data_IF_782493224991
#
_entry.id   IF_782493224991
#
_cell.length_a   1.000
_cell.length_b   1.000
_cell.length_c   1.000
_cell.angle_alpha   90.00
_cell.angle_beta   90.00
_cell.angle_gamma   90.00
#
_symmetry.space_group_name_H-M   'P 1'
#
loop_
_entity.id
_entity.type
_entity.pdbx_description
1 polymer ?
#
# COMPACT_ATOMS: atom_id res chain seq x y z
N UNK A 1 -22.02 25.58 2.89
CA UNK A 1 -20.77 25.68 2.28
C UNK A 1 -20.84 25.20 0.63
N UNK A 2 -19.99 25.96 0.02
CA UNK A 2 -19.90 26.46 -1.23
C UNK A 2 -18.65 24.62 -2.24
N UNK A 3 -18.99 23.99 -2.27
CA UNK A 3 -18.44 23.06 -3.52
C UNK A 3 -17.07 24.30 -4.17
N UNK A 4 -16.06 23.68 -3.86
CA UNK A 4 -14.93 24.51 -4.42
C UNK A 4 -14.70 24.24 -5.88
N UNK A 5 -15.12 24.84 -6.49
CA UNK A 5 -14.95 24.87 -8.12
C UNK A 5 -13.35 24.43 -8.48
N UNK A 6 -13.05 23.29 -8.67
CA UNK A 6 -12.15 22.87 -8.98
C UNK A 6 -11.56 23.84 -10.18
N UNK A 7 -10.45 24.01 -9.69
CA UNK A 7 -9.47 25.08 -11.01
C UNK A 7 -9.20 23.92 -12.29
N UNK A 8 -9.09 24.98 -13.22
CA UNK A 8 -8.48 24.86 -14.91
C UNK A 8 -7.91 23.78 -14.98
N UNK A 9 -6.58 23.98 -13.79
CA UNK A 9 -5.10 23.53 -14.25
C UNK A 9 -5.38 22.11 -13.58
N UNK A 10 -6.54 21.51 -12.29
CA UNK A 10 -6.77 21.18 -11.42
C UNK A 10 -7.52 19.86 -12.46
N UNK A 11 -8.22 20.02 -13.35
CA UNK A 11 -8.78 19.10 -14.36
C UNK A 11 -8.41 18.70 -15.69
N UNK A 12 -7.47 19.63 -16.10
CA UNK A 12 -6.10 19.21 -16.31
C UNK A 12 -5.38 17.97 -16.14
N UNK A 13 -5.10 17.97 -14.78
CA UNK A 13 -4.19 17.78 -14.20
C UNK A 13 -4.92 15.72 -14.12
N UNK A 14 -5.63 16.09 -13.74
CA UNK A 14 -6.77 14.96 -13.71
C UNK A 14 -6.96 13.98 -14.62
N UNK A 15 -7.05 14.47 -15.88
CA UNK A 15 -7.17 14.15 -17.15
C UNK A 15 -6.50 13.72 -17.22
N UNK A 16 -4.91 14.39 -17.35
CA UNK A 16 -3.70 13.61 -17.65
C UNK A 16 -3.44 12.64 -16.68
N UNK A 17 -3.87 12.19 -15.56
CA UNK A 17 -3.89 11.57 -14.72
C UNK A 17 -4.44 10.24 -15.06
N UNK A 18 -5.58 10.26 -15.59
CA UNK A 18 -6.22 9.61 -15.81
C UNK A 18 -5.65 8.47 -16.38
N UNK A 19 -5.14 9.51 -18.03
CA UNK A 19 -4.65 8.87 -19.39
C UNK A 19 -3.34 8.35 -19.31
N UNK A 20 -2.46 8.90 -18.25
CA UNK A 20 -1.37 8.28 -17.54
C UNK A 20 -1.47 6.73 -16.83
N UNK A 21 -2.15 6.89 -15.92
CA UNK A 21 -2.76 5.46 -15.16
C UNK A 21 -3.42 4.73 -16.47
N UNK A 22 -3.65 4.79 -17.40
CA UNK A 22 -4.60 3.99 -18.17
C UNK A 22 -3.22 3.40 -18.91
N UNK A 23 -2.70 4.00 -19.28
CA UNK A 23 -1.51 3.46 -19.91
C UNK A 23 -1.52 3.77 -21.68
N UNK A 24 -1.78 5.21 -21.57
CA UNK A 24 -2.08 5.70 -22.93
C UNK A 24 -0.64 6.08 -23.50
N UNK A 25 0.71 6.74 -22.22
CA UNK A 25 1.83 7.02 -22.00
C UNK A 25 3.27 6.25 -22.20
N UNK A 26 2.91 4.62 -22.29
CA UNK A 26 3.60 3.57 -21.86
C UNK A 26 4.70 3.49 -22.75
N UNK A 27 5.66 4.05 -22.73
CA UNK A 27 6.94 3.07 -24.29
C UNK A 27 6.11 2.04 -24.74
N UNK A 28 6.40 1.71 -26.51
CA UNK A 28 5.89 0.47 -26.74
C UNK A 28 7.46 0.34 -27.43
N UNK A 29 7.50 -1.29 -28.23
CA UNK A 29 8.44 -1.32 -28.76
C UNK A 29 8.28 -0.72 -30.36
N UNK A 30 7.44 -0.41 -30.75
CA UNK A 30 7.24 0.60 -32.44
C UNK A 30 7.08 2.06 -31.58
N UNK A 31 7.11 2.57 -30.50
CA UNK A 31 7.12 3.74 -30.14
C UNK A 31 7.64 4.29 -28.85
N UNK A 32 9.11 4.28 -28.64
CA UNK A 32 10.10 4.32 -27.88
C UNK A 32 9.97 5.79 -26.66
N UNK A 33 9.25 6.62 -27.61
CA UNK A 33 8.72 8.20 -27.40
C UNK A 33 7.50 8.35 -26.60
N UNK A 34 6.76 7.82 -27.09
CA UNK A 34 5.26 7.76 -26.23
C UNK A 34 5.00 7.85 -25.19
N UNK A 35 6.27 8.28 -24.41
CA UNK A 35 5.98 8.81 -22.89
C UNK A 35 6.24 10.38 -22.70
N UNK A 36 6.38 10.92 -23.74
CA UNK A 36 6.67 12.58 -24.10
C UNK A 36 4.86 12.93 -23.93
N UNK A 37 4.85 13.85 -22.43
CA UNK A 37 3.88 14.96 -22.57
C UNK A 37 4.13 15.68 -23.46
N UNK A 38 2.79 16.15 -24.01
CA UNK A 38 2.84 17.59 -25.22
C UNK A 38 2.94 18.86 -24.18
N UNK A 39 3.95 19.92 -24.87
CA UNK A 39 4.28 20.93 -24.04
C UNK A 39 3.07 21.35 -23.95
N UNK A 40 3.51 22.74 -23.05
CA UNK A 40 2.71 23.52 -21.94
C UNK A 40 1.49 24.49 -23.53
N UNK A 41 2.43 24.85 -24.77
CA UNK A 41 1.35 25.63 -25.14
C UNK A 41 0.67 24.71 -26.13
N UNK A 42 1.05 23.28 -26.24
CA UNK A 42 0.46 22.49 -26.91
C UNK A 42 -1.17 22.51 -26.48
N UNK A 43 -0.61 21.82 -25.01
CA UNK A 43 -1.88 21.54 -23.92
C UNK A 43 -2.70 22.63 -23.48
N UNK A 44 -1.89 24.08 -23.32
CA UNK A 44 -2.91 25.00 -23.75
C UNK A 44 -4.30 25.62 -24.81
N UNK A 45 -3.44 24.81 -25.84
CA UNK A 45 -4.23 25.26 -27.04
C UNK A 45 -5.33 24.18 -27.05
N UNK A 46 -5.08 22.38 -26.96
CA UNK A 46 -5.63 21.18 -26.30
C UNK A 46 -7.10 21.63 -25.48
N UNK A 47 -6.80 22.11 -24.33
CA UNK A 47 -7.64 22.67 -23.75
C UNK A 47 -8.19 24.19 -22.99
N UNK A 48 -7.97 24.86 -24.28
CA UNK A 48 -8.81 26.24 -24.09
C UNK A 48 -8.18 26.79 -23.00
N UNK A 49 -6.89 27.26 -22.63
CA UNK A 49 -6.38 27.83 -21.28
C UNK A 49 -4.79 28.05 -21.71
N UNK A 50 -4.58 29.16 -20.75
CA UNK A 50 -3.35 29.69 -20.76
C UNK A 50 -2.20 29.06 -20.72
N UNK A 51 -0.90 28.98 -21.46
CA UNK A 51 0.20 28.05 -21.18
C UNK A 51 0.95 27.98 -19.85
N UNK A 52 0.70 29.03 -19.09
CA UNK A 52 0.51 29.51 -17.82
C UNK A 52 -0.26 28.12 -16.38
N UNK A 53 -1.49 28.09 -16.94
CA UNK A 53 -2.58 27.06 -16.43
C UNK A 53 -2.06 25.65 -17.19
N UNK A 54 -1.69 25.58 -18.34
CA UNK A 54 -1.16 24.75 -18.38
C UNK A 54 -0.17 23.82 -18.03
N UNK A 55 0.95 24.60 -17.78
CA UNK A 55 2.38 24.44 -17.15
C UNK A 55 1.93 23.73 -15.65
N UNK A 56 0.92 24.55 -14.98
CA UNK A 56 0.65 24.23 -13.51
C UNK A 56 0.08 22.70 -13.59
N UNK A 57 -1.01 22.44 -14.22
CA UNK A 57 -1.09 20.91 -14.36
C UNK A 57 -0.14 20.11 -14.35
N UNK A 58 0.68 20.61 -15.23
CA UNK A 58 2.08 19.64 -15.44
C UNK A 58 2.99 19.55 -14.08
N UNK A 59 2.85 20.41 -13.83
CA UNK A 59 3.82 20.83 -12.29
C UNK A 59 3.17 20.15 -10.90
N UNK A 60 1.79 19.82 -11.27
CA UNK A 60 1.15 19.10 -9.81
C UNK A 60 1.40 17.33 -10.39
N UNK A 61 1.63 17.03 -11.61
CA UNK A 61 1.88 15.58 -12.03
C UNK A 61 2.79 15.15 -11.74
N UNK A 62 4.32 16.59 -11.84
CA UNK A 62 5.62 16.34 -11.92
C UNK A 62 5.98 15.95 -9.94
N UNK A 63 4.83 16.37 -9.24
CA UNK A 63 4.78 16.59 -7.83
C UNK A 63 4.49 15.53 -7.48
N UNK A 64 3.11 14.90 -8.05
CA UNK A 64 2.68 13.24 -7.32
C UNK A 64 3.97 12.48 -8.29
N UNK A 65 5.36 12.55 -9.09
CA UNK A 65 6.31 11.72 -9.23
C UNK A 65 5.54 10.93 -10.52
N UNK A 66 4.27 11.31 -10.84
CA UNK A 66 3.80 10.77 -12.68
C UNK A 66 4.14 11.10 -14.01
N UNK A 67 5.37 12.54 -13.66
CA UNK A 67 6.11 13.05 -14.32
C UNK A 67 7.49 13.68 -14.56
N UNK A 68 8.26 13.45 -15.21
CA UNK A 68 9.69 14.19 -14.74
C UNK A 68 9.99 15.61 -15.51
N UNK A 69 10.40 17.24 -15.36
CA UNK A 69 10.09 18.14 -15.98
C UNK A 69 11.40 18.00 -16.39
N UNK A 70 11.50 18.44 -18.17
CA UNK A 70 12.90 18.73 -18.76
C UNK A 70 12.84 20.11 -19.38
N UNK A 71 13.67 20.78 -18.42
CA UNK A 71 14.03 22.41 -18.88
C UNK A 71 14.34 22.05 -20.54
N UNK A 72 13.61 23.17 -21.42
CA UNK A 72 13.27 23.35 -22.99
C UNK A 72 13.31 22.06 -23.73
N UNK A 73 12.84 20.62 -23.26
CA UNK A 73 12.06 19.73 -23.63
C UNK A 73 10.76 19.54 -23.18
N UNK A 74 10.18 18.60 -23.77
CA UNK A 74 8.72 17.86 -23.04
C UNK A 74 8.90 16.98 -21.89
N UNK A 75 8.16 17.08 -21.28
CA UNK A 75 7.96 16.39 -19.97
C UNK A 75 8.14 15.09 -20.41
N UNK A 76 8.54 14.53 -19.52
CA UNK A 76 8.22 12.74 -19.57
C UNK A 76 7.54 11.81 -18.41
N UNK A 77 6.65 11.50 -19.22
CA UNK A 77 5.91 10.62 -18.09
C UNK A 77 6.75 8.99 -17.66
N UNK A 78 6.83 9.11 -16.43
CA UNK A 78 7.48 8.14 -15.71
C UNK A 78 7.07 6.67 -16.08
N UNK A 79 7.34 5.74 -16.32
CA UNK A 79 6.92 4.50 -17.46
C UNK A 79 6.51 3.66 -15.77
N UNK A 80 5.33 2.68 -15.89
CA UNK A 80 4.53 2.20 -14.61
C UNK A 80 5.28 1.75 -14.00
N UNK A 81 6.05 0.69 -14.68
CA UNK A 81 7.23 -0.12 -13.84
C UNK A 81 8.46 1.28 -12.74
N UNK A 82 8.82 2.20 -13.14
CA UNK A 82 9.14 3.36 -13.03
C UNK A 82 8.53 4.53 -11.76
N UNK A 83 7.38 4.36 -11.50
CA UNK A 83 6.81 4.76 -10.82
C UNK A 83 6.76 4.25 -9.25
N UNK A 84 6.89 4.98 -8.17
CA UNK A 84 6.72 4.58 -6.76
C UNK A 84 5.36 3.71 -6.31
N UNK A 85 5.97 2.82 -6.17
CA UNK A 85 4.08 1.95 -5.23
C UNK A 85 4.07 2.73 -4.70
N UNK A 86 2.03 2.22 -4.53
CA UNK A 86 1.33 3.18 -4.10
C UNK A 86 0.23 2.13 -3.02
N UNK A 87 0.81 2.43 -1.57
CA UNK A 87 0.08 1.90 -0.73
C UNK A 87 -1.06 2.11 -0.04
N UNK A 88 -2.19 1.78 -0.15
CA UNK A 88 -3.41 2.04 0.54
C UNK A 88 -3.51 1.29 1.59
N UNK A 89 -3.16 2.40 3.40
CA UNK A 89 -3.07 1.93 4.48
C UNK A 89 -4.77 1.27 5.11
N UNK A 90 -5.54 2.11 4.54
CA UNK A 90 -7.16 2.48 5.50
C UNK A 90 -8.06 1.74 4.77
N UNK A 91 -7.90 0.74 3.51
CA UNK A 91 -8.63 -0.27 2.86
C UNK A 91 -7.96 -1.30 2.92
N UNK A 92 -7.10 -1.97 3.56
CA UNK A 92 -6.25 -3.15 3.76
C UNK A 92 -7.32 -4.58 4.21
N UNK A 93 -8.10 -3.87 5.17
CA UNK A 93 -8.73 -5.03 5.76
C UNK A 93 -10.42 -5.20 5.05
N UNK A 94 -10.82 -4.07 4.84
CA UNK A 94 -12.37 -4.49 4.11
C UNK A 94 -11.95 -5.26 2.58
N UNK A 95 -10.71 -4.60 1.70
CA UNK A 95 -10.35 -5.35 0.73
C UNK A 95 -10.05 -7.04 0.99
N UNK A 96 -9.12 -6.96 1.68
CA UNK A 96 -9.29 -8.72 2.25
C UNK A 96 -9.80 -9.96 2.32
N UNK A 97 -11.22 -9.10 3.33
CA UNK A 97 -12.42 -9.91 3.16
C UNK A 97 -13.18 -9.71 2.11
N UNK A 98 -13.62 -9.01 1.09
CA UNK A 98 -14.27 -9.13 -0.42
C UNK A 98 -13.11 -9.71 -1.23
N UNK A 99 -12.26 -9.52 -1.15
CA UNK A 99 -11.51 -10.33 -2.72
C UNK A 99 -11.28 -11.74 -2.61
N UNK A 100 -10.74 -12.34 -1.28
CA UNK A 100 -10.30 -13.90 -1.07
C UNK A 100 -8.57 -13.64 -1.69
N UNK A 101 -8.39 -12.57 -1.65
CA UNK A 101 -6.86 -12.50 -2.34
C UNK A 101 -5.87 -11.03 -1.70
N UNK A 102 -4.79 -10.92 -2.73
CA UNK A 102 -3.62 -10.23 -2.20
C UNK A 102 -4.23 -9.03 -1.56
N UNK A 103 -4.44 -8.05 -0.78
CA UNK A 103 -4.92 -7.03 0.03
C UNK A 103 -4.12 -6.11 -0.94
N UNK A 104 -3.37 -6.02 -1.52
CA UNK A 104 -2.11 -5.25 -2.22
C UNK A 104 -2.22 -5.39 -3.94
N UNK A 105 -3.25 -6.15 -4.31
CA UNK A 105 -3.13 -6.46 -5.58
C UNK A 105 -4.02 -5.33 -6.86
N UNK A 106 -5.03 -4.41 -6.22
CA UNK A 106 -5.45 -3.47 -6.84
C UNK A 106 -5.08 -2.31 -7.43
N UNK A 107 -4.14 -1.93 -6.56
CA UNK A 107 -3.47 -0.96 -7.12
C UNK A 107 -2.58 -1.42 -7.85
N UNK A 108 -2.07 -2.33 -8.13
CA UNK A 108 -0.69 -3.03 -8.84
C UNK A 108 -0.95 -3.82 -10.06
N UNK A 109 -2.44 -3.32 -10.70
CA UNK A 109 -3.06 -3.89 -12.15
C UNK A 109 -2.07 -3.82 -13.06
N UNK A 110 -1.56 -5.19 -13.48
CA UNK A 110 -0.38 -5.89 -14.60
C UNK A 110 0.80 -5.50 -14.14
N UNK A 111 1.16 -5.67 -12.84
CA UNK A 111 2.70 -5.80 -12.22
C UNK A 111 2.44 -7.44 -11.53
N UNK A 112 3.73 -7.72 -11.61
CA UNK A 112 3.57 -9.08 -11.02
C UNK A 112 3.91 -9.48 -9.62
N UNK A 113 3.00 -9.39 -8.78
CA UNK A 113 3.03 -9.19 -7.21
C UNK A 113 3.52 -10.66 -6.71
N UNK A 114 4.47 -11.04 -6.03
CA UNK A 114 4.68 -12.41 -5.15
C UNK A 114 4.72 -12.15 -3.55
N UNK A 115 4.60 -13.01 -2.77
CA UNK A 115 5.17 -13.61 -1.77
C UNK A 115 6.13 -14.63 -1.45
N UNK A 116 6.71 -14.24 -0.28
CA UNK A 116 7.66 -15.17 0.05
C UNK A 116 8.00 -15.48 1.28
N UNK A 117 7.63 -16.23 2.40
CA UNK A 117 8.03 -16.13 3.57
C UNK A 117 9.42 -16.75 3.54
N UNK A 118 10.10 -16.29 4.61
CA UNK A 118 11.01 -16.69 4.74
C UNK A 118 11.64 -16.96 6.02
N UNK A 119 10.97 -16.69 7.22
CA UNK A 119 10.64 -17.26 8.44
C UNK A 119 9.57 -17.37 8.88
N UNK A 120 9.59 -18.62 9.90
CA UNK A 120 8.61 -18.99 10.87
C UNK A 120 9.03 -19.15 11.79
N UNK A 121 7.93 -19.01 12.96
CA UNK A 121 9.02 -19.54 14.38
C UNK A 121 8.51 -19.01 15.80
N UNK A 122 8.62 -19.43 16.94
CA UNK A 122 8.57 -18.67 18.00
C UNK A 122 9.34 -17.83 18.52
N UNK A 123 9.49 -17.03 18.93
CA UNK A 123 10.79 -15.59 19.25
C UNK A 123 10.06 -15.11 20.65
N UNK A 124 10.94 -14.17 21.12
CA UNK A 124 11.05 -13.62 22.63
C UNK A 124 10.35 -12.65 21.57
N UNK A 125 9.30 -11.77 21.91
CA UNK A 125 8.87 -10.62 21.43
C UNK A 125 9.66 -9.18 21.53
N UNK A 126 9.56 -8.46 20.28
CA UNK A 126 10.55 -7.24 20.30
C UNK A 126 10.73 -6.35 20.77
N UNK A 127 11.60 -5.41 21.27
CA UNK A 127 11.04 -4.33 22.29
C UNK A 127 10.24 -3.36 21.87
N UNK A 128 10.48 -3.49 20.55
CA UNK A 128 9.19 -1.99 19.51
C UNK A 128 7.77 -2.79 19.97
N UNK A 129 7.57 -4.18 19.39
CA UNK A 129 6.67 -4.78 19.15
C UNK A 129 5.52 -5.07 21.21
N UNK A 130 6.77 -5.41 22.16
CA UNK A 130 6.27 -5.26 23.55
C UNK A 130 4.70 -3.85 23.62
N UNK A 131 4.59 -2.86 23.50
CA UNK A 131 3.62 -2.14 23.52
C UNK A 131 2.57 -2.02 23.02
N UNK A 132 2.70 -2.84 21.71
CA UNK A 132 1.79 -2.81 20.69
C UNK A 132 0.83 -4.43 21.19
N UNK A 133 1.33 -5.24 21.40
CA UNK A 133 1.15 -5.94 22.47
C UNK A 133 0.44 -6.49 23.52
N UNK A 134 0.64 -5.25 24.23
CA UNK A 134 0.43 -5.40 25.54
C UNK A 134 1.49 -6.71 26.08
N UNK A 135 2.35 -6.80 26.08
CA UNK A 135 3.06 -7.84 26.90
C UNK A 135 4.25 -8.04 27.62
N UNK A 136 4.59 -8.33 28.29
CA UNK A 136 5.78 -8.27 29.28
C UNK A 136 7.02 -8.54 28.44
N UNK A 137 8.35 -7.94 28.63
CA UNK A 137 9.72 -8.42 28.03
C UNK A 137 9.73 -9.49 28.29
N UNK A 138 10.30 -10.45 27.04
CA UNK A 138 10.43 -12.04 27.34
C UNK A 138 9.26 -12.65 27.13
N UNK A 139 7.81 -12.38 27.34
CA UNK A 139 6.89 -13.01 26.65
C UNK A 139 7.48 -13.75 25.00
N UNK A 140 6.47 -14.66 24.77
CA UNK A 140 6.79 -15.27 23.68
C UNK A 140 5.42 -14.85 22.31
N UNK A 141 6.19 -14.63 20.99
CA UNK A 141 5.40 -14.68 20.02
C UNK A 141 5.84 -15.35 18.73
N UNK A 142 4.80 -15.55 17.84
CA UNK A 142 5.00 -16.16 16.61
C UNK A 142 5.25 -15.66 15.54
N UNK A 143 6.76 -15.34 15.21
CA UNK A 143 6.74 -14.40 14.04
C UNK A 143 6.73 -15.03 12.50
N UNK A 144 6.15 -14.01 11.86
CA UNK A 144 5.92 -14.58 9.93
C UNK A 144 6.92 -13.52 9.63
N UNK A 145 7.93 -13.98 9.28
CA UNK A 145 8.82 -12.95 8.42
C UNK A 145 8.46 -12.89 6.75
N UNK A 146 8.29 -11.96 5.75
CA UNK A 146 7.88 -12.16 4.59
C UNK A 146 8.88 -10.94 3.53
N UNK A 147 8.91 -11.74 2.51
CA UNK A 147 9.00 -10.43 1.45
C UNK A 147 7.93 -10.52 0.52
N UNK A 148 7.82 -9.45 0.30
CA UNK A 148 6.63 -9.06 -1.25
C UNK A 148 7.90 -8.38 -2.36
N UNK A 149 7.11 -9.23 -3.55
CA UNK A 149 8.39 -9.13 -3.86
C UNK A 149 7.30 -8.46 -5.31
N UNK A 150 8.15 -6.99 -6.23
CA UNK A 150 7.03 -6.37 -7.43
C UNK A 150 7.81 -6.54 -8.42
N UNK A 151 7.57 -7.56 -9.18
CA UNK A 151 8.11 -7.96 -10.86
C UNK A 151 9.80 -7.96 -10.69
N UNK A 152 9.55 -9.35 -9.66
CA UNK A 152 10.74 -9.86 -8.91
C UNK A 152 11.81 -9.07 -8.27
N UNK A 153 11.48 -7.57 -7.94
CA UNK A 153 12.30 -7.18 -7.12
C UNK A 153 11.75 -6.59 -5.12
N UNK A 154 12.49 -7.28 -4.34
CA UNK A 154 12.07 -6.98 -3.08
C UNK A 154 11.15 -5.09 -2.97
N UNK A 155 10.21 -5.33 -2.82
CA UNK A 155 9.27 -4.04 -2.55
C UNK A 155 8.89 -3.71 -1.00
N UNK A 156 8.78 -4.76 -0.12
CA UNK A 156 8.53 -4.85 1.25
C UNK A 156 9.66 -5.73 1.92
N UNK A 157 10.03 -5.78 3.09
CA UNK A 157 10.04 -6.50 4.20
C UNK A 157 9.16 -6.29 5.48
N UNK A 158 8.86 -7.04 5.90
CA UNK A 158 7.74 -7.56 6.74
C UNK A 158 7.51 -8.37 7.85
N UNK A 159 7.37 -8.23 8.79
CA UNK A 159 7.26 -9.37 10.19
C UNK A 159 6.00 -9.33 10.85
N UNK A 160 5.30 -10.24 10.79
CA UNK A 160 3.76 -10.24 11.63
C UNK A 160 4.16 -11.24 13.10
N UNK A 161 3.94 -10.57 14.49
CA UNK A 161 4.07 -11.37 15.53
C UNK A 161 2.66 -11.29 15.85
N UNK A 162 2.37 -12.42 16.45
CA UNK A 162 0.80 -12.90 17.16
C UNK A 162 1.75 -12.80 18.80
N UNK A 163 0.05 -13.12 19.52
CA UNK A 163 0.57 -13.34 20.61
C UNK A 163 0.24 -14.72 20.82
N UNK A 164 1.03 -15.43 22.15
CA UNK A 164 0.94 -16.88 22.04
C UNK A 164 -0.46 -17.72 21.93
N UNK A 165 -1.38 -17.24 22.66
CA UNK A 165 -2.68 -16.84 22.99
C UNK A 165 -3.81 -17.12 22.00
N UNK A 166 -3.22 -16.34 20.60
CA UNK A 166 -4.01 -15.73 19.47
C UNK A 166 -3.56 -17.09 18.69
N UNK A 167 -1.73 -17.18 19.24
CA UNK A 167 -1.26 -18.56 17.39
C UNK A 167 -1.36 -19.92 18.19
N UNK A 168 -0.97 -20.51 19.47
CA UNK A 168 -1.44 -21.32 19.41
C UNK A 168 -2.36 -22.67 19.26
N UNK A 169 -2.17 -23.56 18.41
CA UNK A 169 -2.87 -24.59 17.61
C UNK A 169 -4.01 -23.82 16.15
N UNK A 170 -3.36 -23.12 15.83
CA UNK A 170 -4.23 -21.95 14.96
C UNK A 170 -3.54 -22.36 13.97
N UNK A 171 -4.30 -22.11 12.81
CA UNK A 171 -2.87 -21.57 11.22
C UNK A 171 -2.03 -20.71 11.09
N UNK A 172 -2.13 -19.79 11.76
CA UNK A 172 -1.41 -19.07 12.27
C UNK A 172 0.10 -19.49 12.55
N UNK A 173 0.28 -20.30 12.56
CA UNK A 173 1.83 -21.37 13.10
C UNK A 173 1.67 -22.21 11.74
N UNK A 174 1.17 -22.35 11.00
CA UNK A 174 1.71 -23.22 9.66
C UNK A 174 2.92 -22.44 8.99
N UNK A 175 3.92 -23.42 8.44
CA UNK A 175 4.96 -22.67 7.35
C UNK A 175 4.46 -22.06 6.15
N UNK A 176 3.24 -23.08 5.54
CA UNK A 176 2.58 -21.99 4.34
C UNK A 176 2.22 -20.76 4.21
N UNK A 177 1.18 -20.92 3.37
CA UNK A 177 0.79 -19.19 2.87
C UNK A 177 -0.90 -19.70 3.63
N UNK A 178 -1.56 -18.14 3.68
CA UNK A 178 -2.82 -18.33 4.43
C UNK A 178 -3.80 -18.64 3.31
N UNK A 179 -4.63 -19.54 3.33
CA UNK A 179 -5.79 -19.18 2.66
C UNK A 179 -6.31 -18.12 2.28
N UNK A 180 -7.30 -18.35 1.25
CA UNK A 180 -7.89 -16.84 0.86
C UNK A 180 -8.71 -16.10 1.85
N UNK A 181 -8.10 -14.47 2.21
CA UNK A 181 -8.79 -14.09 3.41
C UNK A 181 -7.89 -13.73 4.04
N UNK A 182 -6.67 -14.40 4.10
CA UNK A 182 -5.34 -14.28 4.63
C UNK A 182 -5.33 -14.22 5.95
N UNK A 183 -4.83 -13.91 6.91
CA UNK A 183 -4.50 -13.64 8.30
C UNK A 183 -5.94 -12.99 8.65
N UNK A 184 -6.55 -12.40 8.25
CA UNK A 184 -7.83 -12.03 8.93
C UNK A 184 -8.97 -13.49 8.56
N UNK A 185 -9.02 -14.05 7.96
CA UNK A 185 -9.76 -15.50 7.66
C UNK A 185 -9.46 -16.17 8.94
N UNK A 186 -7.80 -16.32 8.86
CA UNK A 186 -7.79 -17.23 9.92
C UNK A 186 -8.26 -16.57 11.49
N UNK A 187 -7.97 -15.26 11.72
CA UNK A 187 -8.30 -14.74 13.04
C UNK A 187 -9.83 -15.20 13.41
N UNK A 188 -10.72 -14.66 12.47
CA UNK A 188 -12.21 -15.18 12.07
C UNK A 188 -12.65 -16.43 12.45
N UNK A 189 -11.73 -17.56 12.05
CA UNK A 189 -12.40 -18.78 12.12
C UNK A 189 -11.89 -19.03 13.34
N UNK A 190 -11.30 -18.73 13.97
CA UNK A 190 -10.75 -19.16 15.34
C UNK A 190 -11.51 -18.28 16.58
N UNK A 191 -12.47 -17.41 15.85
CA UNK A 191 -13.70 -16.65 17.10
C UNK A 191 -12.96 -14.86 17.62
N UNK A 192 -11.44 -14.36 16.18
CA UNK A 192 -11.09 -12.87 16.94
C UNK A 192 -11.71 -12.46 15.90
N UNK A 193 -12.63 -11.40 15.99
CA UNK A 193 -13.03 -10.28 15.11
C UNK A 193 -12.11 -9.12 15.45
N UNK A 194 -11.59 -8.39 13.76
CA UNK A 194 -10.88 -7.39 14.11
C UNK A 194 -12.00 -6.13 14.21
N UNK A 195 -11.60 -5.50 15.11
CA UNK A 195 -12.34 -4.26 15.62
C UNK A 195 -11.64 -2.76 15.17
N UNK A 196 -10.53 -3.11 15.26
CA UNK A 196 -9.87 -1.68 15.61
C UNK A 196 -8.38 -2.42 15.13
N UNK A 197 -7.54 -1.44 14.36
CA UNK A 197 -6.77 -0.86 13.48
C UNK A 197 -5.67 0.13 14.38
N UNK A 198 -4.39 0.22 14.22
CA UNK A 198 -3.39 1.17 14.18
C UNK A 198 -2.59 1.56 13.11
N UNK A 199 -2.02 2.44 12.61
CA UNK A 199 -1.07 2.14 12.09
C UNK A 199 -0.02 3.70 12.12
N UNK A 200 1.33 3.45 12.14
CA UNK A 200 2.15 4.27 12.78
C UNK A 200 3.00 3.97 11.50
N UNK A 201 4.02 5.14 10.94
CA UNK A 201 4.33 5.24 9.46
C UNK A 201 5.30 6.46 10.42
N UNK A 202 7.06 5.59 9.77
CA UNK A 202 8.45 6.67 10.48
C UNK A 202 9.32 6.82 8.79
N UNK A 203 10.00 7.38 8.62
CA UNK A 203 11.04 7.58 8.33
C UNK A 203 12.26 7.21 8.88
N UNK A 204 13.19 6.32 8.78
CA UNK A 204 14.66 6.70 9.28
C UNK A 204 15.63 5.78 8.36
N UNK A 205 17.11 5.70 8.62
CA UNK A 205 18.21 5.34 7.65
C UNK A 205 17.93 3.57 7.99
N UNK A 206 17.93 2.76 6.75
CA UNK A 206 17.60 1.10 6.55
C UNK A 206 19.04 0.70 7.14
N UNK A 207 18.83 -0.46 7.75
CA UNK A 207 20.02 -0.89 8.58
C UNK A 207 20.70 -1.45 6.93
N UNK A 208 22.17 -1.94 7.42
CA UNK A 208 23.02 -2.74 6.26
C UNK A 208 22.16 -3.52 5.68
N UNK A 209 21.62 -5.07 6.72
CA UNK A 209 20.49 -6.12 6.16
C UNK A 209 19.46 -5.81 5.10
N UNK A 210 18.47 -4.62 5.27
CA UNK A 210 17.66 -4.20 4.71
C UNK A 210 18.22 -3.46 3.57
N UNK A 211 19.50 -2.62 3.49
CA UNK A 211 19.81 -2.38 2.22
C UNK A 211 20.41 -3.28 0.76
N UNK A 212 20.69 -4.58 2.09
CA UNK A 212 21.26 -5.59 0.87
C UNK A 212 20.28 -6.57 0.58
N UNK A 213 18.95 -6.24 1.64
CA UNK A 213 17.84 -7.32 0.83
C UNK A 213 17.06 -6.25 -0.37
N UNK A 214 17.44 -5.14 -0.37
CA UNK A 214 16.79 -4.24 -1.21
C UNK A 214 17.40 -4.54 -2.61
N UNK A 215 18.58 -5.26 -2.31
CA UNK A 215 19.30 -5.28 -3.71
C UNK A 215 20.36 -4.05 -4.08
N UNK A 216 20.71 -3.34 -2.77
CA UNK A 216 21.22 -2.04 -2.51
C UNK A 216 22.72 -2.43 -1.97
N UNK A 217 23.70 -1.57 -2.79
CA UNK A 217 24.87 -1.62 -2.08
C UNK A 217 24.74 -0.40 -0.88
N UNK A 218 25.23 -1.08 0.21
CA UNK A 218 25.20 0.08 1.04
C UNK A 218 26.88 1.00 1.07
N UNK A 219 27.69 0.26 0.31
CA UNK A 219 28.76 1.64 0.18
C UNK A 219 28.58 2.32 -0.78
N UNK A 220 27.70 2.10 -1.86
CA UNK A 220 27.73 2.59 -3.19
C UNK A 220 26.59 4.07 -2.97
N UNK A 221 25.88 3.89 -2.03
CA UNK A 221 24.59 4.57 -2.04
C UNK A 221 24.50 5.96 -1.26
N UNK A 222 24.00 6.85 -1.70
CA UNK A 222 23.87 8.39 -1.00
C UNK A 222 23.35 7.99 0.11
N UNK A 223 23.14 8.86 1.38
CA UNK A 223 22.43 9.20 2.53
C UNK A 223 20.96 8.99 2.04
N UNK A 224 20.81 9.86 0.73
CA UNK A 224 19.23 10.32 0.70
C UNK A 224 18.54 8.35 -0.12
N UNK A 225 19.63 7.74 -0.84
CA UNK A 225 19.01 6.49 -0.70
C UNK A 225 19.06 5.64 0.03
N UNK A 226 19.36 5.93 0.91
CA UNK A 226 19.14 5.06 2.51
C UNK A 226 17.85 4.74 3.46
N UNK A 227 17.34 5.58 2.79
CA UNK A 227 16.29 5.87 3.65
C UNK A 227 15.07 4.96 3.67
N UNK A 228 14.38 4.71 4.60
CA UNK A 228 13.13 3.63 4.43
C UNK A 228 11.94 4.00 5.43
N UNK A 229 10.76 3.73 5.02
CA UNK A 229 9.79 4.09 5.30
C UNK A 229 8.92 2.67 6.22
N UNK A 230 9.34 2.89 7.71
CA UNK A 230 9.01 1.69 8.77
C UNK A 230 7.19 2.40 9.14
N UNK A 231 6.82 0.84 8.67
CA UNK A 231 5.13 1.40 8.81
C UNK A 231 4.72 -0.06 9.79
N UNK A 232 4.33 0.30 11.56
CA UNK A 232 4.31 -0.36 12.09
C UNK A 232 2.19 -0.20 11.94
N UNK A 233 2.13 -1.44 12.26
CA UNK A 233 0.20 -2.01 12.12
C UNK A 233 0.25 -3.06 13.02
N UNK A 234 -0.92 -2.39 14.12
CA UNK A 234 -1.35 -3.46 14.81
C UNK A 234 -2.98 -3.72 14.59
N UNK A 235 -3.46 -4.75 15.06
CA UNK A 235 -5.03 -5.31 15.22
C UNK A 235 -5.34 -5.36 16.42
N UNK A 236 -6.37 -5.20 16.58
CA UNK A 236 -7.10 -5.49 17.95
C UNK A 236 -8.45 -5.89 17.64
N UNK A 237 -9.26 -7.00 19.02
CA UNK A 237 -10.32 -7.63 18.84
C UNK A 237 -11.27 -6.90 20.10
N UNK A 238 -12.26 -7.59 20.34
CA UNK A 238 -13.22 -7.26 21.05
C UNK A 238 -12.27 -7.49 22.42
N UNK A 239 -13.09 -5.61 23.29
CA UNK A 239 -12.19 -5.32 24.57
C UNK A 239 -10.60 -4.79 23.96
N UNK A 240 -10.34 -4.46 23.30
CA UNK A 240 -9.14 -4.14 22.76
C UNK A 240 -7.64 -5.09 23.03
N UNK A 241 -8.12 -6.07 22.79
CA UNK A 241 -7.42 -7.45 22.88
C UNK A 241 -6.19 -7.17 21.33
N UNK A 242 -5.36 -6.93 21.87
CA UNK A 242 -4.01 -7.46 20.76
C UNK A 242 -4.15 -8.66 19.94
N UNK A 243 -4.25 -8.77 18.45
CA UNK A 243 -4.47 -10.25 17.88
C UNK A 243 -2.89 -10.33 17.14
N UNK A 244 -2.44 -9.02 16.31
CA UNK A 244 -1.46 -8.98 15.46
C UNK A 244 -0.18 -7.58 15.72
N UNK A 245 0.62 -7.26 15.71
CA UNK A 245 1.61 -6.51 15.05
C UNK A 245 2.45 -7.06 13.79
N UNK A 246 2.19 -5.99 12.88
CA UNK A 246 3.30 -6.27 11.84
C UNK A 246 4.43 -5.15 11.50
N UNK A 247 5.33 -5.53 11.53
CA UNK A 247 6.19 -4.57 11.18
C UNK A 247 6.82 -4.93 9.70
N UNK A 248 7.17 -3.68 9.48
CA UNK A 248 7.10 -3.57 7.41
C UNK A 248 7.65 -2.33 7.30
N UNK A 249 8.94 -2.89 6.19
CA UNK A 249 9.61 -1.56 5.59
C UNK A 249 9.75 -1.59 4.39
N UNK A 250 9.93 -0.38 3.60
CA UNK A 250 10.20 -0.56 2.43
C UNK A 250 11.41 1.55 1.60
N UNK A 251 11.92 0.85 0.34
CA UNK A 251 12.43 2.03 0.03
C UNK A 251 11.79 3.35 0.26
N UNK A 252 12.11 4.11 0.52
CA UNK A 252 11.13 6.03 0.86
C UNK A 252 11.36 5.94 -0.64
N UNK A 253 12.16 5.49 -1.56
CA UNK A 253 12.53 6.74 -2.53
C UNK A 253 11.31 5.45 -3.73
N UNK A 254 10.78 4.63 -3.88
CA UNK A 254 10.28 3.68 -4.31
C UNK A 254 8.72 3.40 -3.78
N UNK A 255 8.41 4.18 -2.68
CA UNK A 255 7.24 3.78 -2.31
C UNK A 255 6.50 4.90 -1.70
N UNK A 256 4.57 5.33 -1.85
CA UNK A 256 4.15 6.36 -1.78
C UNK A 256 3.34 5.56 -0.69
N UNK A 257 2.77 6.11 0.65
CA UNK A 257 1.72 6.09 1.35
C UNK A 257 0.44 6.53 1.50
N UNK A 258 -0.63 6.10 1.20
CA UNK A 258 -1.80 6.95 0.83
C UNK A 258 -3.11 6.55 2.06
N UNK A 259 -3.37 7.61 2.22
CA UNK A 259 -4.53 7.39 3.14
C UNK A 259 -5.36 8.16 2.69
N UNK A 260 -6.84 7.99 2.37
CA UNK A 260 -7.59 8.27 1.77
C UNK A 260 -8.54 8.44 3.40
N UNK A 261 -9.82 9.54 2.68
CA UNK A 261 -10.47 10.31 4.11
C UNK A 261 -11.70 10.38 3.34
N UNK A 262 -13.01 9.86 3.59
CA UNK A 262 -14.35 10.16 3.06
C UNK A 262 -14.81 10.75 3.80
N UNK A 263 -15.76 12.55 3.19
CA UNK A 263 -16.34 12.88 3.84
C UNK A 263 -18.06 12.59 3.75
N UNK A 264 -18.45 11.92 3.99
CA UNK A 264 -20.18 12.17 4.16
C UNK A 264 -20.74 10.27 4.16
N UNK A 265 -20.27 9.57 4.92
CA UNK A 265 -20.89 8.53 4.98
C UNK A 265 -20.92 7.40 3.69
N UNK A 266 -19.98 7.39 2.94
CA UNK A 266 -20.25 6.33 1.99
C UNK A 266 -19.09 5.05 2.19
N UNK A 267 -18.45 4.95 2.99
CA UNK A 267 -17.07 3.93 3.44
C UNK A 267 -18.04 3.27 4.82
N UNK A 268 -19.04 3.92 5.97
CA UNK A 268 -18.94 3.37 7.21
C UNK A 268 -20.14 2.12 6.62
N UNK A 269 -21.08 2.67 6.19
CA UNK A 269 -22.49 2.59 6.18
C UNK A 269 -23.03 0.95 5.45
N UNK A 270 -21.95 0.68 4.69
CA UNK A 270 -22.47 -0.58 3.31
C UNK A 270 -21.98 -1.66 4.65
N UNK A 271 -21.03 -1.65 5.68
CA UNK A 271 -20.76 -3.09 6.09
C UNK A 271 -21.51 -3.07 7.26
N UNK A 272 -22.34 -1.99 7.75
CA UNK A 272 -23.58 -2.57 8.89
C UNK A 272 -24.72 -2.51 8.47
N UNK A 273 -25.32 -2.26 7.11
CA UNK A 273 -26.12 -3.24 6.67
C UNK A 273 -26.45 -4.24 6.18
N UNK A 274 -25.04 -4.68 6.30
CA UNK A 274 -24.94 -6.61 5.97
C UNK A 274 -25.22 -7.21 6.77
N UNK A 275 -24.56 -6.75 8.27
CA UNK A 275 -24.55 -7.33 9.38
C UNK A 275 -25.75 -7.53 9.89
N UNK A 276 -27.14 -6.95 9.52
CA UNK A 276 -28.24 -7.08 10.38
C UNK A 276 -29.37 -7.25 8.96
N UNK A 277 -29.10 -8.53 8.08
CA UNK A 277 -29.92 -9.21 7.61
C UNK A 277 -30.13 -10.65 8.08
N UNK A 278 -31.58 -10.73 8.90
CA UNK A 278 -31.30 -12.47 8.99
C UNK A 278 -31.98 -13.08 8.06
N UNK A 279 -31.46 -14.08 8.20
CA UNK A 279 -31.25 -14.99 6.68
C UNK A 279 -33.30 -16.07 6.57
N UNK A 280 -33.45 -15.38 5.41
CA UNK A 280 -35.05 -15.23 5.37
C UNK A 280 -34.76 -16.56 4.92
N UNK A 281 -35.57 -17.70 5.74
CA UNK A 281 -35.86 -19.25 5.59
C UNK A 281 -36.52 -20.17 4.61
N UNK A 282 -36.04 -20.34 3.34
CA UNK A 282 -37.01 -20.71 2.29
C UNK A 282 -37.67 -21.69 2.27
N UNK A 283 -39.35 -21.56 3.48
CA UNK A 283 -40.07 -22.44 3.10
C UNK A 283 -40.68 -23.04 2.00
N UNK A 284 -39.93 -24.17 1.43
CA UNK A 284 -40.94 -25.32 0.53
C UNK A 284 -42.16 -25.08 0.24
N UNK A 285 -43.20 -24.55 -0.47
CA UNK A 285 -44.06 -25.38 -1.28
C UNK A 285 -43.94 -25.75 -2.95
#
# INVERSE_FOLDING_TARGET
MSLSRQTAYGQIADTLRAAILAGDYEPTAEDPTRNQLPGAAELGAKYGVSDKTAARAVQQLIAEGLVIGRPGLRPLVVPRKQRPDRWPMNRRYARAREAGGLVFGSDMLGREVTKRITHTGWMVVPHSVVPLLRLGLGDRVWARARELLIDSRIAELSVSYFPADVAEGTLLTTPSDFPPGGVVRVLEDVGHRILRTSNEARARLATEEELRAFGTDPALQPLAGRVVIEITHATYGIGDEPLEAVVSVRPATDNVIVFETYEGGQGEDEDDELAGRPATSVASE
#
